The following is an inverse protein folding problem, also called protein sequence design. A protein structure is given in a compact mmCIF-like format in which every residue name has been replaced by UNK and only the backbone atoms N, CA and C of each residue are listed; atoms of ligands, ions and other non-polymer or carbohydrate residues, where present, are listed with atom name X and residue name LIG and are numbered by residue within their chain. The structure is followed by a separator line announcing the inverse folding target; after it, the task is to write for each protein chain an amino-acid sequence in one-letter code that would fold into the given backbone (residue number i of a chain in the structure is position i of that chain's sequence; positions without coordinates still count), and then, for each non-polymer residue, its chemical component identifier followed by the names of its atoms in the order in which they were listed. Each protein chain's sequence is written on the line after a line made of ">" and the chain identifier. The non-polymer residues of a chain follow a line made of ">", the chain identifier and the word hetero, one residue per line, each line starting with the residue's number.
data_IF_425334021673
#
_entry.id   IF_425334021673
#
_cell.length_a   1.000
_cell.length_b   1.000
_cell.length_c   1.000
_cell.angle_alpha   90.00
_cell.angle_beta   90.00
_cell.angle_gamma   90.00
#
_symmetry.space_group_name_H-M   'P 1'
#
loop_
_entity.id
_entity.type
_entity.pdbx_description
1 polymer ?
#
# COMPACT_ATOMS: atom_id res chain seq x y z
N UNK A 1 -12.37 -7.90 14.48
CA UNK A 1 -10.74 -8.16 15.39
C UNK A 1 -9.95 -6.88 14.86
N UNK A 2 -9.04 -6.27 15.79
CA UNK A 2 -8.18 -5.09 15.28
C UNK A 2 -7.06 -6.53 14.62
N UNK A 3 -6.48 -5.99 13.43
CA UNK A 3 -5.38 -6.69 12.99
C UNK A 3 -3.87 -5.78 12.26
N UNK A 4 -4.56 -4.42 12.30
CA UNK A 4 -3.32 -3.93 12.16
C UNK A 4 -3.63 -2.24 12.39
N UNK A 5 -2.37 -1.39 13.16
CA UNK A 5 -2.90 0.16 13.22
C UNK A 5 -2.03 0.89 12.61
N UNK A 6 -2.54 2.78 12.49
CA UNK A 6 -1.55 3.44 11.80
C UNK A 6 -1.79 4.33 13.30
N UNK A 7 -0.18 5.09 13.31
CA UNK A 7 -0.46 6.75 14.01
C UNK A 7 -1.32 7.78 13.56
N UNK A 8 -1.07 8.04 11.67
CA UNK A 8 -1.47 8.48 11.26
C UNK A 8 -2.90 8.41 10.54
N UNK A 9 -3.89 9.42 9.87
CA UNK A 9 -5.34 8.91 9.44
C UNK A 9 -5.26 8.36 8.28
N UNK A 10 -5.46 6.88 8.01
CA UNK A 10 -5.75 5.87 7.36
C UNK A 10 -6.54 6.59 5.53
N UNK A 11 -5.98 7.04 4.61
CA UNK A 11 -6.88 7.38 3.62
C UNK A 11 -7.20 6.67 2.68
N UNK A 12 -6.68 5.69 2.63
CA UNK A 12 -6.97 4.77 1.12
C UNK A 12 -6.41 3.18 1.97
N UNK A 13 -7.20 2.22 1.51
CA UNK A 13 -6.76 0.37 1.99
C UNK A 13 -7.41 -0.24 -0.03
N UNK A 14 -6.34 -1.03 0.23
CA UNK A 14 -6.51 -1.90 -0.88
C UNK A 14 -5.83 -3.53 -0.41
N UNK A 15 -7.04 -4.58 -1.03
CA UNK A 15 -6.53 -6.31 -0.51
C UNK A 15 -6.34 -6.81 -1.85
N UNK A 16 -5.01 -7.35 -1.98
CA UNK A 16 -4.17 -8.35 -3.13
C UNK A 16 -5.68 -9.87 -2.87
N UNK A 17 -5.87 -10.08 -4.27
CA UNK A 17 -6.57 -11.32 -4.37
C UNK A 17 -5.56 -12.72 -4.65
N UNK A 18 -4.32 -12.63 -4.43
CA UNK A 18 -3.35 -13.60 -5.03
C UNK A 18 -3.28 -14.72 -3.39
N UNK A 19 -2.63 -15.97 -3.78
CA UNK A 19 -2.16 -16.85 -2.83
C UNK A 19 -1.65 -16.70 -1.50
N UNK A 20 -1.14 -15.02 -1.57
CA UNK A 20 -0.74 -15.16 -0.54
C UNK A 20 -1.08 -13.14 -0.08
N UNK A 21 -2.03 -12.92 0.28
CA UNK A 21 -2.72 -11.76 0.57
C UNK A 21 -2.29 -10.65 1.15
N UNK A 22 -2.50 -9.61 0.78
CA UNK A 22 -1.42 -8.68 1.84
C UNK A 22 -2.77 -7.44 1.65
N UNK A 23 -2.61 -6.61 2.74
CA UNK A 23 -3.80 -5.62 3.29
C UNK A 23 -2.88 -3.82 2.76
N UNK A 24 -2.63 -3.75 1.95
CA UNK A 24 -1.91 -2.23 1.46
C UNK A 24 -2.75 -1.10 2.04
N UNK A 25 -1.88 -0.17 2.84
CA UNK A 25 -2.51 1.06 3.55
C UNK A 25 -1.57 2.49 2.94
N UNK A 26 -2.38 3.41 2.72
CA UNK A 26 -1.97 4.80 2.66
C UNK A 26 -2.32 5.57 3.57
N UNK A 27 -1.32 6.30 4.31
CA UNK A 27 -1.53 7.54 5.21
C UNK A 27 -1.18 8.73 5.03
N UNK A 28 -1.81 9.66 6.09
CA UNK A 28 -1.73 11.41 5.86
C UNK A 28 -0.29 12.05 5.73
N UNK A 29 1.13 10.83 6.46
CA UNK A 29 2.22 10.56 6.30
C UNK A 29 2.83 10.25 5.38
N UNK A 30 2.27 10.48 4.14
CA UNK A 30 2.89 9.63 2.49
C UNK A 30 3.50 8.32 2.91
N UNK A 31 3.12 7.73 3.81
CA UNK A 31 3.70 5.91 3.70
C UNK A 31 2.60 5.35 3.14
N UNK A 32 2.92 4.48 2.57
CA UNK A 32 2.20 3.43 1.86
C UNK A 32 2.95 2.23 2.32
N UNK A 33 1.90 1.12 3.24
CA UNK A 33 2.74 0.36 4.02
C UNK A 33 2.10 -0.97 3.16
N UNK A 34 2.85 -2.11 3.31
CA UNK A 34 2.25 -3.52 2.72
C UNK A 34 2.63 -4.19 3.80
N UNK A 35 0.94 -5.18 3.98
CA UNK A 35 0.86 -5.90 5.53
C UNK A 35 0.65 -7.33 4.85
N UNK A 36 1.35 -8.47 5.50
CA UNK A 36 0.72 -9.96 4.79
C UNK A 36 -0.58 -9.58 5.64
N UNK A 37 -1.35 -10.95 5.13
CA UNK A 37 -2.78 -11.07 5.87
C UNK A 37 -3.00 -13.09 5.90
N UNK A 38 -2.98 -13.62 6.93
CA UNK A 38 -3.79 -12.47 7.82
C UNK A 38 -2.65 -12.48 9.31
N UNK A 39 -1.58 -12.58 9.13
CA UNK A 39 -0.33 -11.88 9.98
C UNK A 39 -0.08 -10.75 9.62
N UNK A 40 -1.06 -9.65 9.84
CA UNK A 40 -0.81 -8.48 9.34
C UNK A 40 -0.04 -7.13 10.28
N UNK A 41 0.62 -7.46 11.51
CA UNK A 41 1.87 -7.47 12.22
C UNK A 41 2.76 -7.55 11.62
N UNK A 42 3.45 -8.76 10.19
CA UNK A 42 3.82 -8.50 9.73
C UNK A 42 4.25 -7.37 8.28
N UNK A 43 5.17 -6.50 8.40
CA UNK A 43 5.10 -5.76 6.94
C UNK A 43 6.36 -6.66 6.37
N UNK A 44 5.30 -6.41 4.84
CA UNK A 44 6.51 -6.99 3.85
C UNK A 44 7.69 -5.81 3.16
N UNK A 45 6.86 -4.43 2.98
CA UNK A 45 7.68 -3.42 2.54
C UNK A 45 6.50 -2.16 3.06
N UNK A 46 7.59 -0.96 2.53
CA UNK A 46 7.09 0.43 2.46
C UNK A 46 7.46 0.68 0.99
N UNK A 47 6.24 1.35 0.66
CA UNK A 47 6.70 1.84 -0.56
C UNK A 47 7.22 3.77 -0.69
N UNK A 48 8.14 4.22 -0.78
CA UNK A 48 8.55 5.52 -0.08
C UNK A 48 8.60 5.60 -1.31
N UNK A 49 8.19 7.35 -2.05
CA UNK A 49 8.68 8.11 -2.97
C UNK A 49 7.89 9.16 -2.90
N UNK A 50 6.11 9.17 -2.41
CA UNK A 50 5.34 10.51 -2.53
C UNK A 50 5.91 11.28 -1.45
N UNK A 51 5.97 12.87 -1.65
CA UNK A 51 6.19 14.43 -1.19
C UNK A 51 5.10 14.93 -0.24
N UNK A 52 3.86 14.31 -0.54
CA UNK A 52 2.63 14.52 -0.04
C UNK A 52 1.83 13.36 0.63
N UNK A 53 0.54 13.71 1.12
CA UNK A 53 -0.40 12.46 1.61
C UNK A 53 -0.83 11.84 0.25
N UNK A 54 -0.63 10.13 0.51
CA UNK A 54 -1.39 9.44 -0.49
C UNK A 54 -2.97 9.66 -0.47
N UNK A 55 -3.60 9.90 -1.16
CA UNK A 55 -4.69 9.54 -1.04
C UNK A 55 -5.73 8.55 -1.50
N UNK A 56 -4.82 7.86 -2.70
CA UNK A 56 -5.93 7.27 -3.46
C UNK A 56 -4.48 5.58 -3.51
N UNK A 57 -4.75 4.44 -4.30
CA UNK A 57 -4.11 2.81 -4.61
C UNK A 57 -5.12 2.40 -5.16
N UNK A 58 -4.50 1.42 -5.78
CA UNK A 58 -5.14 0.84 -6.97
C UNK A 58 -4.09 -0.51 -7.39
N UNK A 59 -4.61 -1.90 -7.21
CA UNK A 59 -3.78 -3.13 -7.61
C UNK A 59 -4.25 -2.98 -9.14
N UNK A 60 -3.23 -2.80 -10.17
CA UNK A 60 -3.15 -3.89 -11.38
C UNK A 60 -3.24 -4.98 -11.33
N UNK A 61 -3.95 -5.02 -12.43
CA UNK A 61 -4.46 -6.97 -12.48
C UNK A 61 -3.48 -7.26 -13.54
N UNK A 62 -2.11 -6.95 -13.28
CA UNK A 62 -0.89 -7.57 -13.88
C UNK A 62 -0.21 -8.69 -13.16
N UNK A 63 -0.90 -10.34 -13.89
CA UNK A 63 -0.62 -11.51 -13.33
C UNK A 63 0.48 -12.25 -13.29
N UNK A 64 1.76 -11.19 -13.71
CA UNK A 64 3.29 -11.43 -13.97
C UNK A 64 3.87 -11.22 -12.86
N UNK A 65 3.46 -9.53 -12.31
CA UNK A 65 3.89 -8.36 -11.43
C UNK A 65 3.49 -7.76 -10.54
N UNK A 66 3.50 -8.13 -9.25
CA UNK A 66 2.76 -7.23 -7.82
C UNK A 66 2.78 -5.71 -8.44
N UNK A 67 1.86 -5.59 -8.49
CA UNK A 67 2.13 -4.44 -8.87
C UNK A 67 0.71 -2.85 -8.42
N UNK A 68 1.15 -2.18 -8.10
CA UNK A 68 -0.13 -0.92 -7.42
C UNK A 68 0.44 0.34 -7.97
N UNK A 69 -0.69 1.02 -8.25
CA UNK A 69 -0.82 2.69 -8.56
C UNK A 69 -1.55 3.30 -7.43
N UNK A 70 -0.64 4.71 -7.06
CA UNK A 70 -0.67 5.26 -6.22
C UNK A 70 -1.14 6.54 -6.54
N UNK A 71 -1.51 7.47 -5.77
CA UNK A 71 -1.55 8.95 -6.08
C UNK A 71 -1.91 9.75 -5.25
N UNK A 72 -1.63 11.06 -4.83
CA UNK A 72 -2.05 12.30 -3.84
C UNK A 72 -1.57 13.19 -3.71
N UNK A 73 -1.20 13.77 -2.81
CA UNK A 73 -1.54 15.82 -3.16
C UNK A 73 0.04 16.14 -3.27
N UNK A 74 1.28 15.36 -3.99
CA UNK A 74 2.31 16.00 -4.55
C UNK A 74 2.27 15.83 -5.77
N UNK A 75 0.89 15.35 -6.76
CA UNK A 75 0.40 15.41 -8.23
C UNK A 75 1.07 14.36 -8.94
N UNK A 76 1.57 13.65 -8.33
CA UNK A 76 2.77 12.26 -9.16
C UNK A 76 1.80 11.15 -8.97
N UNK A 77 1.27 10.61 -10.22
CA UNK A 77 1.09 9.43 -9.94
C UNK A 77 2.06 8.55 -9.83
N UNK A 78 2.34 6.73 -9.17
CA UNK A 78 3.56 6.25 -9.06
C UNK A 78 2.90 4.89 -9.02
N UNK A 79 3.92 4.21 -9.70
CA UNK A 79 3.76 2.35 -9.87
C UNK A 79 4.32 1.71 -9.30
N UNK A 80 4.29 1.06 -8.08
CA UNK A 80 5.53 0.11 -7.22
C UNK A 80 5.10 -1.06 -7.70
N UNK A 81 6.10 -1.62 -7.72
CA UNK A 81 6.23 -3.25 -7.40
C UNK A 81 6.07 -3.27 -5.45
N UNK A 82 4.63 -3.56 -4.91
CA UNK A 82 4.67 -3.36 -3.88
C UNK A 82 5.27 -4.17 -2.90
N UNK A 83 5.57 -5.77 -3.33
CA UNK A 83 5.98 -6.75 -2.42
C UNK A 83 7.46 -6.45 -2.53
N UNK A 84 8.18 -5.66 -3.44
CA UNK A 84 9.60 -5.12 -3.26
C UNK A 84 9.58 -3.84 -2.59
N UNK A 85 8.88 -2.87 -2.63
CA UNK A 85 8.88 -1.74 -2.30
C UNK A 85 9.53 -0.64 -3.08
N UNK A 86 9.36 -0.54 -4.14
CA UNK A 86 9.91 -0.23 -5.60
C UNK A 86 9.00 0.38 -6.67
#
# INVERSE_FOLDING_TARGET
>A
ELILGHVSMILDLVVTADAKPYVITADRDEKIRVSKYPNSYTIQSFCLGHTAFVSTLACLPTPSVPALVSGGGDGQIIVWNYEQGR
#
